data_IF_622819096588
#
_entry.id   IF_622819096588
#
_cell.length_a   1.000
_cell.length_b   1.000
_cell.length_c   1.000
_cell.angle_alpha   90.00
_cell.angle_beta   90.00
_cell.angle_gamma   90.00
#
_symmetry.space_group_name_H-M   'P 1'
#
loop_
_entity.id
_entity.type
_entity.pdbx_description
1 polymer ?
#
# COMPACT_ATOMS: atom_id res chain seq x y z
N UNK A 1 -3.95 -5.82 7.36
CA UNK A 1 -5.52 -6.53 7.18
C UNK A 1 -6.40 -7.43 7.96
N UNK A 2 -7.31 -6.70 7.99
CA UNK A 2 -8.09 -7.14 8.80
C UNK A 2 -9.15 -8.41 8.42
N UNK A 3 -9.34 -9.50 9.01
CA UNK A 3 -9.40 -10.67 9.05
C UNK A 3 -11.47 -10.51 9.19
N UNK A 4 -11.94 -11.51 8.21
CA UNK A 4 -13.85 -11.59 8.26
C UNK A 4 -13.87 -11.99 10.32
N UNK A 5 -13.00 -12.65 10.80
CA UNK A 5 -13.07 -12.46 12.17
C UNK A 5 -13.27 -11.59 13.50
N UNK A 6 -12.73 -10.87 12.13
CA UNK A 6 -12.42 -9.48 12.99
C UNK A 6 -13.82 -8.55 13.32
N UNK A 7 -14.33 -8.27 11.94
CA UNK A 7 -15.59 -7.69 12.20
C UNK A 7 -17.00 -8.46 12.46
N UNK A 8 -16.86 -9.81 11.91
CA UNK A 8 -17.77 -10.57 13.25
C UNK A 8 -17.69 -10.27 14.65
N UNK A 9 -16.30 -9.83 15.07
CA UNK A 9 -16.25 -9.56 16.87
C UNK A 9 -16.37 -8.37 16.99
N UNK A 10 -16.60 -7.06 15.99
CA UNK A 10 -17.31 -6.02 15.86
C UNK A 10 -18.52 -5.40 15.78
N UNK A 11 -18.92 -4.69 16.65
CA UNK A 11 -20.21 -3.66 16.39
C UNK A 11 -20.47 -3.25 15.13
N UNK A 12 -21.74 -3.99 14.47
CA UNK A 12 -21.87 -2.71 13.18
C UNK A 12 -22.39 -1.24 13.82
N UNK A 13 -21.64 -0.31 13.29
CA UNK A 13 -22.16 1.08 13.82
C UNK A 13 -23.30 1.77 12.78
N UNK A 14 -22.57 1.68 11.17
CA UNK A 14 -23.77 2.54 10.69
C UNK A 14 -23.40 1.16 9.02
N UNK A 15 -24.53 1.39 8.12
CA UNK A 15 -24.48 0.96 6.88
C UNK A 15 -24.88 2.16 5.75
N UNK A 16 -24.34 2.29 4.52
CA UNK A 16 -24.50 3.21 3.37
C UNK A 16 -24.83 2.46 2.80
N UNK A 17 -26.28 2.92 1.76
CA UNK A 17 -26.42 2.12 0.83
C UNK A 17 -26.34 2.70 -0.10
N UNK A 18 -25.83 2.48 -1.81
CA UNK A 18 -25.97 3.32 -2.76
C UNK A 18 -25.09 2.87 -3.87
N UNK A 19 -23.52 2.31 -2.98
CA UNK A 19 -23.05 2.25 -3.94
C UNK A 19 -22.78 0.93 -4.84
N UNK A 20 -22.08 1.11 -6.24
CA UNK A 20 -22.27 -0.02 -7.19
C UNK A 20 -21.03 -0.36 -7.87
N UNK A 21 -21.12 -1.57 -7.85
CA UNK A 21 -19.64 -2.21 -8.60
C UNK A 21 -20.24 -1.14 -10.20
N UNK A 22 -18.76 -1.51 -11.21
CA UNK A 22 -18.75 -1.01 -12.32
C UNK A 22 -19.89 -2.41 -13.03
N UNK A 23 -20.06 -2.83 -12.45
CA UNK A 23 -21.11 -4.23 -13.31
C UNK A 23 -22.40 -3.99 -12.85
N UNK A 24 -23.00 -2.93 -12.19
CA UNK A 24 -23.99 -2.46 -11.56
C UNK A 24 -24.54 -3.20 -10.02
N UNK A 25 -23.74 -4.09 -9.68
CA UNK A 25 -24.32 -4.87 -8.21
C UNK A 25 -24.22 -3.50 -7.33
N UNK A 26 -25.21 -3.98 -6.32
CA UNK A 26 -25.19 -3.36 -5.07
C UNK A 26 -23.81 -3.48 -4.23
N UNK A 27 -23.28 -2.44 -3.56
CA UNK A 27 -22.34 -3.19 -2.55
C UNK A 27 -22.56 -2.35 -1.15
N UNK A 28 -22.93 -2.93 -0.22
CA UNK A 28 -22.86 -2.49 1.56
C UNK A 28 -21.59 -1.23 1.74
N UNK A 29 -21.37 -0.51 2.09
CA UNK A 29 -20.32 0.44 3.12
C UNK A 29 -20.58 -0.18 4.13
N UNK A 30 -19.76 -0.69 5.19
CA UNK A 30 -20.01 -0.36 6.31
C UNK A 30 -19.28 -0.08 7.63
N UNK A 31 -19.51 0.67 8.42
CA UNK A 31 -18.44 1.67 9.76
C UNK A 31 -18.83 0.36 10.83
N UNK A 32 -17.85 -0.12 11.12
CA UNK A 32 -17.80 -1.32 12.39
C UNK A 32 -17.22 -0.16 13.90
N UNK A 33 -17.37 -0.80 15.21
CA UNK A 33 -16.43 -0.59 16.03
C UNK A 33 -15.82 -1.68 16.92
N UNK A 34 -14.46 -1.82 16.67
CA UNK A 34 -14.43 -3.13 17.78
C UNK A 34 -13.37 -2.78 18.93
N UNK A 35 -14.48 -3.02 19.73
CA UNK A 35 -14.38 -2.78 21.04
C UNK A 35 -13.31 -3.37 21.65
N UNK A 36 -12.96 -4.78 21.23
CA UNK A 36 -11.43 -5.02 21.89
C UNK A 36 -10.17 -5.00 21.50
N UNK A 37 -10.23 -4.37 20.65
CA UNK A 37 -9.22 -3.17 20.39
C UNK A 37 -8.75 -2.10 19.78
N UNK A 38 -10.16 -1.53 20.21
CA UNK A 38 -10.35 -0.10 20.27
C UNK A 38 -10.44 0.58 18.68
N UNK A 39 -10.33 0.25 18.16
CA UNK A 39 -10.86 0.35 16.25
C UNK A 39 -12.09 0.23 15.91
N UNK A 40 -11.83 1.72 14.69
CA UNK A 40 -12.72 1.55 13.73
C UNK A 40 -12.48 0.97 12.16
N UNK A 41 -13.92 0.34 12.29
CA UNK A 41 -13.45 -0.67 10.96
C UNK A 41 -14.04 -0.41 9.58
N UNK A 42 -13.67 -0.59 8.59
CA UNK A 42 -14.59 -0.26 7.17
C UNK A 42 -14.64 -1.35 6.79
N UNK A 43 -15.88 -1.65 5.94
CA UNK A 43 -15.73 -2.77 4.81
C UNK A 43 -16.81 -1.99 3.70
N UNK A 44 -16.17 -2.74 2.74
CA UNK A 44 -16.58 -2.33 0.91
C UNK A 44 -16.30 -3.04 -0.24
N UNK A 45 -16.51 -4.71 0.36
CA UNK A 45 -16.42 -5.54 -0.34
C UNK A 45 -15.32 -6.24 -0.52
N UNK A 46 -14.60 -5.49 -1.45
CA UNK A 46 -13.32 -5.70 -1.64
C UNK A 46 -12.15 -5.30 -0.89
N UNK A 47 -12.50 -4.53 -0.50
CA UNK A 47 -11.50 -3.31 0.97
C UNK A 47 -11.93 -3.31 1.92
N UNK A 48 -11.56 -3.88 3.02
CA UNK A 48 -11.38 -3.80 4.61
C UNK A 48 -10.33 -3.75 5.38
N UNK A 49 -10.52 -2.37 6.20
CA UNK A 49 -9.26 -2.18 6.84
C UNK A 49 -9.97 -1.20 8.30
N UNK A 50 -8.49 -0.62 9.31
CA UNK A 50 -8.45 0.22 10.49
C UNK A 50 -8.80 1.34 9.42
N UNK A 51 -9.55 2.44 10.02
CA UNK A 51 -9.72 3.97 9.74
C UNK A 51 -9.55 4.55 10.92
N UNK A 52 -9.67 5.97 10.93
CA UNK A 52 -9.73 6.85 12.08
C UNK A 52 -11.37 7.39 12.67
N UNK A 53 -11.47 7.62 14.09
CA UNK A 53 -12.65 8.57 14.10
C UNK A 53 -12.59 9.80 13.45
N UNK A 54 -11.79 10.49 13.14
CA UNK A 54 -11.39 11.58 12.44
C UNK A 54 -11.75 11.47 10.87
N UNK A 55 -11.88 10.75 10.14
CA UNK A 55 -12.07 10.44 8.92
C UNK A 55 -13.70 9.81 8.45
N UNK A 56 -13.83 9.27 9.78
CA UNK A 56 -15.33 8.48 9.92
C UNK A 56 -15.81 10.13 9.92
N UNK A 57 -15.53 10.89 10.95
CA UNK A 57 -16.15 11.99 11.47
C UNK A 57 -15.98 12.94 9.72
N UNK A 58 -15.22 13.11 9.14
CA UNK A 58 -15.28 14.25 7.92
C UNK A 58 -16.65 13.38 6.96
N UNK A 59 -16.38 12.24 6.83
CA UNK A 59 -16.97 11.35 5.57
C UNK A 59 -18.80 11.47 6.30
N UNK A 60 -18.74 11.38 8.05
CA UNK A 60 -20.53 11.54 7.66
C UNK A 60 -21.20 13.00 7.88
N UNK A 61 -19.99 13.67 7.87
CA UNK A 61 -20.21 15.66 8.24
C UNK A 61 -20.68 15.64 6.42
N UNK A 62 -19.67 15.41 5.59
CA UNK A 62 -19.71 15.33 4.10
C UNK A 62 -21.21 14.34 3.26
N UNK A 63 -21.57 13.47 3.98
CA UNK A 63 -22.66 12.92 3.69
C UNK A 63 -23.74 14.14 4.31
N UNK A 64 -23.52 14.48 5.54
CA UNK A 64 -24.76 15.39 5.75
C UNK A 64 -24.46 17.09 4.88
N UNK A 65 -23.86 17.29 4.71
CA UNK A 65 -23.49 18.41 3.96
C UNK A 65 -23.94 18.48 2.40
N UNK A 66 -23.96 16.74 1.99
CA UNK A 66 -24.78 17.06 0.55
C UNK A 66 -25.95 16.58 0.38
N UNK A 67 -26.61 16.13 1.64
CA UNK A 67 -28.35 15.76 1.49
C UNK A 67 -28.96 16.56 2.07
N UNK A 68 -28.19 17.88 2.95
CA UNK A 68 -28.43 19.23 3.17
C UNK A 68 -28.68 20.36 2.33
N UNK A 69 -27.25 20.59 1.82
CA UNK A 69 -26.80 21.91 1.37
C UNK A 69 -26.84 21.98 -0.27
N UNK A 70 -26.58 20.99 -0.50
CA UNK A 70 -26.54 20.54 -2.14
C UNK A 70 -25.25 20.43 -2.48
N UNK A 71 -23.82 20.56 -1.28
CA UNK A 71 -22.58 20.89 -1.30
C UNK A 71 -21.99 19.56 -0.60
N UNK A 72 -20.90 18.94 -1.49
CA UNK A 72 -20.21 18.32 -0.62
C UNK A 72 -18.87 18.65 -0.97
N UNK A 73 -17.98 17.37 -0.16
CA UNK A 73 -16.44 17.74 -0.37
C UNK A 73 -16.37 15.96 -0.78
N UNK A 74 -15.02 15.54 -1.74
CA UNK A 74 -15.24 14.84 -2.92
C UNK A 74 -14.66 13.72 -1.87
N UNK A 75 -13.31 14.39 -1.42
CA UNK A 75 -12.49 12.95 -1.36
C UNK A 75 -11.83 13.12 0.33
N UNK A 76 -12.48 11.93 1.62
CA UNK A 76 -11.87 11.95 2.70
C UNK A 76 -10.82 10.02 2.73
N UNK A 77 -10.27 10.86 3.24
CA UNK A 77 -9.01 9.41 3.19
C UNK A 77 -9.42 8.56 4.04
N UNK A 78 -9.80 7.31 3.78
CA UNK A 78 -10.39 6.40 5.23
C UNK A 78 -9.21 5.73 5.38
N UNK A 79 -8.53 5.13 4.58
CA UNK A 79 -7.29 4.25 5.27
C UNK A 79 -6.22 4.89 4.14
N UNK A 80 -4.88 4.49 4.83
CA UNK A 80 -3.81 4.48 3.31
C UNK A 80 -2.60 3.76 4.30
N UNK A 81 -2.81 2.45 4.38
CA UNK A 81 -1.32 1.59 4.25
C UNK A 81 0.02 1.78 3.95
N UNK A 82 -0.13 2.47 2.68
CA UNK A 82 1.05 2.74 2.10
C UNK A 82 0.59 1.61 0.76
N UNK A 83 -0.13 0.67 0.44
CA UNK A 83 -0.24 -0.77 -1.07
C UNK A 83 -1.38 0.12 -1.11
N UNK A 84 -2.49 0.12 -0.56
CA UNK A 84 -3.91 0.78 -0.93
C UNK A 84 -4.63 1.83 -0.44
N UNK A 85 -5.09 2.84 -1.37
CA UNK A 85 -5.25 3.58 -0.31
C UNK A 85 -7.16 4.12 -0.85
N UNK A 86 -7.90 4.10 0.68
CA UNK A 86 -9.14 4.38 -0.08
C UNK A 86 -9.76 5.90 0.70
N UNK A 87 -10.20 6.45 -0.19
CA UNK A 87 -11.21 7.49 -0.16
C UNK A 87 -12.43 7.39 -0.64
N UNK A 88 -13.38 7.83 -0.15
CA UNK A 88 -14.90 7.86 0.09
C UNK A 88 -15.33 9.31 -0.09
N UNK A 89 -16.74 9.77 -0.54
CA UNK A 89 -17.16 10.92 -0.52
C UNK A 89 -18.76 10.70 -1.03
N UNK A 90 -19.55 11.66 -0.36
CA UNK A 90 -20.83 12.08 -1.23
C UNK A 90 -21.37 13.15 -2.02
N UNK A 91 -21.85 13.05 -2.43
CA UNK A 91 -21.65 14.71 -3.79
C UNK A 91 -22.75 14.30 -4.67
N UNK A 92 -22.73 14.42 -6.37
CA UNK A 92 -23.69 15.25 -7.32
C UNK A 92 -22.33 14.95 -8.85
N UNK A 93 -23.21 13.97 -9.67
CA UNK A 93 -22.56 14.10 -10.93
C UNK A 93 -23.05 15.35 -11.50
N UNK A 94 -24.26 15.50 -11.47
CA UNK A 94 -24.59 17.09 -11.85
C UNK A 94 -25.34 17.91 -10.53
N UNK A 95 -25.96 19.18 -11.00
CA UNK A 95 -25.91 20.41 -9.97
C UNK A 95 -27.63 19.89 -9.08
N UNK A 96 -28.02 19.17 -10.29
CA UNK A 96 -29.82 18.77 -10.20
C UNK A 96 -29.57 17.35 -9.92
N UNK A 97 -28.32 16.62 -10.12
CA UNK A 97 -29.10 14.85 -9.72
C UNK A 97 -29.07 14.64 -8.35
N UNK A 98 -29.48 12.94 -8.23
CA UNK A 98 -29.65 12.58 -6.77
C UNK A 98 -28.04 12.47 -6.21
N UNK A 99 -28.18 12.48 -4.81
CA UNK A 99 -27.12 12.28 -4.09
C UNK A 99 -26.03 10.66 -4.69
N UNK A 100 -24.95 10.75 -5.12
CA UNK A 100 -24.06 9.80 -5.27
C UNK A 100 -23.13 9.74 -4.04
N UNK A 101 -23.04 8.67 -4.04
CA UNK A 101 -21.71 7.69 -2.80
C UNK A 101 -20.61 7.43 -3.72
N UNK A 102 -19.33 7.73 -3.50
CA UNK A 102 -18.48 7.45 -4.17
C UNK A 102 -17.52 6.60 -3.32
N UNK A 103 -17.30 5.53 -3.95
CA UNK A 103 -15.85 4.77 -2.87
C UNK A 103 -14.78 4.82 -3.76
N UNK A 104 -13.69 5.14 -3.83
CA UNK A 104 -12.64 5.28 -4.84
C UNK A 104 -10.98 4.27 -3.47
N UNK A 105 -10.85 2.99 -4.12
CA UNK A 105 -10.15 2.04 -3.60
C UNK A 105 -9.27 2.30 -5.11
N UNK A 106 -8.08 2.85 -4.86
CA UNK A 106 -6.96 3.06 -5.50
C UNK A 106 -5.47 1.71 -5.29
N UNK A 107 -5.42 0.90 -6.00
CA UNK A 107 -4.24 -0.14 -5.84
C UNK A 107 -3.40 0.59 -6.92
N UNK A 108 -2.19 -0.29 -6.94
CA UNK A 108 -0.99 -0.25 -7.62
C UNK A 108 -1.67 -1.17 -9.23
N UNK A 109 -1.87 -0.93 -10.39
CA UNK A 109 -2.43 -1.52 -11.39
C UNK A 109 -1.34 -2.33 -12.44
N UNK A 110 0.27 -2.25 -12.34
CA UNK A 110 0.64 -3.04 -12.66
C UNK A 110 1.39 -4.50 -11.93
N UNK A 111 -0.02 -4.49 -11.21
CA UNK A 111 -0.03 -6.37 -10.39
C UNK A 111 0.26 -7.77 -11.40
N UNK A 112 0.80 -7.19 -12.17
CA UNK A 112 1.84 -8.16 -13.33
C UNK A 112 3.25 -8.72 -13.18
N UNK A 113 3.55 -7.85 -12.12
CA UNK A 113 4.84 -7.40 -11.32
C UNK A 113 4.71 -8.39 -9.55
N UNK A 114 2.93 -8.08 -9.38
CA UNK A 114 3.18 -7.79 -7.49
C UNK A 114 3.45 -9.22 -7.51
N UNK A 115 4.58 -9.63 -6.80
CA UNK A 115 4.48 -10.38 -5.68
C UNK A 115 4.27 -9.40 -4.00
N UNK A 116 3.43 -10.66 -2.88
CA UNK A 116 3.63 -9.80 -1.96
C UNK A 116 4.82 -10.55 -1.01
N UNK A 117 5.11 -9.17 -0.05
CA UNK A 117 6.54 -9.78 0.72
C UNK A 117 5.95 -10.79 1.77
N UNK A 118 7.22 -11.68 2.42
CA UNK A 118 6.60 -12.27 3.74
C UNK A 118 5.64 -11.55 4.82
N UNK A 119 5.84 -10.01 4.78
CA UNK A 119 4.67 -9.30 5.66
C UNK A 119 3.70 -8.49 5.06
N UNK A 120 3.04 -9.13 3.61
CA UNK A 120 2.14 -8.68 3.42
C UNK A 120 2.39 -7.66 2.58
N UNK A 121 3.80 -6.73 2.11
CA UNK A 121 3.90 -5.72 1.46
C UNK A 121 4.00 -5.93 0.00
N UNK A 122 3.66 -4.64 -0.51
CA UNK A 122 3.53 -4.71 -1.95
C UNK A 122 5.46 -4.79 -2.73
N UNK A 123 5.37 -5.74 -3.47
CA UNK A 123 6.73 -5.48 -3.62
C UNK A 123 7.21 -4.52 -5.13
N UNK A 124 6.12 -4.04 -5.23
CA UNK A 124 6.35 -2.84 -6.62
C UNK A 124 5.58 -1.62 -6.12
N UNK A 125 5.62 -0.65 -6.13
CA UNK A 125 4.71 0.70 -5.68
C UNK A 125 4.97 1.93 -6.92
N UNK A 126 4.30 2.02 -7.78
CA UNK A 126 4.13 2.98 -9.00
C UNK A 126 3.35 4.18 -8.35
N UNK A 127 3.99 5.26 -9.43
CA UNK A 127 3.07 6.17 -8.74
C UNK A 127 2.31 7.22 -9.74
N UNK A 128 2.14 6.20 -11.09
CA UNK A 128 1.46 6.73 -12.60
C UNK A 128 0.78 5.86 -13.14
N UNK A 129 0.68 4.45 -12.05
CA UNK A 129 -0.42 3.66 -12.97
C UNK A 129 -1.31 3.11 -11.77
N UNK A 130 -2.19 4.12 -11.24
CA UNK A 130 -3.18 3.58 -9.76
C UNK A 130 -3.99 2.87 -10.76
N UNK A 131 -4.34 1.32 -10.34
CA UNK A 131 -6.14 1.21 -11.02
C UNK A 131 -6.75 1.73 -9.90
N UNK A 132 -8.12 2.31 -10.20
CA UNK A 132 -9.32 2.59 -9.34
C UNK A 132 -9.86 1.06 -9.76
N UNK A 133 -10.54 1.37 -8.59
CA UNK A 133 -11.65 0.79 -8.13
C UNK A 133 -12.79 1.31 -7.52
N UNK A 134 -13.38 2.04 -9.11
CA UNK A 134 -14.53 2.84 -8.61
C UNK A 134 -15.80 1.60 -7.99
N UNK A 135 -16.08 2.14 -6.62
CA UNK A 135 -17.58 1.82 -6.48
C UNK A 135 -18.58 3.45 -6.23
N UNK A 136 -19.34 3.11 -6.64
CA UNK A 136 -20.27 4.93 -7.15
C UNK A 136 -21.26 4.47 -7.41
N UNK A 137 -22.69 5.10 -6.87
CA UNK A 137 -24.10 5.33 -7.44
C UNK A 137 -24.93 6.02 -6.86
N UNK A 138 -25.90 6.67 -7.46
CA UNK A 138 -26.88 6.90 -6.86
C UNK A 138 -27.45 6.81 -5.34
N UNK A 139 -27.73 7.13 -4.51
CA UNK A 139 -28.31 7.15 -3.25
C UNK A 139 -30.04 6.53 -3.67
N UNK A 140 -30.48 5.10 -3.05
CA UNK A 140 -31.75 5.33 -2.92
C UNK A 140 -32.73 6.20 -1.89
N UNK A 141 -31.61 6.17 -0.81
CA UNK A 141 -33.00 7.00 0.15
C UNK A 141 -32.61 7.91 0.79
N UNK A 142 -31.88 9.30 0.30
CA UNK A 142 -31.13 10.65 1.16
C UNK A 142 -31.77 10.63 2.56
N UNK A 143 -32.86 10.12 3.45
CA UNK A 143 -32.97 10.04 4.46
C UNK A 143 -32.38 8.95 5.51
N UNK A 144 -32.58 8.02 5.03
CA UNK A 144 -31.82 6.63 5.39
C UNK A 144 -30.32 6.95 5.40
N UNK A 145 -29.70 7.76 4.23
CA UNK A 145 -28.52 7.99 4.21
C UNK A 145 -27.83 9.12 5.67
N UNK A 146 -28.81 9.79 5.48
CA UNK A 146 -28.64 11.27 6.17
C UNK A 146 -28.60 10.39 7.71
N UNK A 147 -29.77 9.58 8.09
CA UNK A 147 -29.93 8.92 9.38
C UNK A 147 -28.77 8.01 9.83
N UNK A 148 -28.07 7.07 8.69
CA UNK A 148 -27.11 6.09 9.29
C UNK A 148 -25.99 7.38 9.54
N UNK A 149 -25.44 8.50 8.60
CA UNK A 149 -24.55 9.54 8.62
C UNK A 149 -24.55 10.36 10.95
N UNK A 150 -25.59 10.39 11.12
CA UNK A 150 -26.12 11.21 12.30
C UNK A 150 -25.35 9.96 13.55
N UNK A 151 -26.03 8.50 12.95
CA UNK A 151 -25.81 7.47 13.73
C UNK A 151 -24.59 7.17 14.04
N UNK A 152 -23.41 7.61 12.95
CA UNK A 152 -21.94 7.29 12.98
C UNK A 152 -21.68 8.62 14.04
N UNK A 153 -22.02 9.72 13.67
CA UNK A 153 -21.62 10.98 14.24
C UNK A 153 -21.90 10.90 15.55
N UNK A 154 -23.11 10.14 15.98
CA UNK A 154 -23.35 9.91 17.84
C UNK A 154 -22.79 8.87 17.95
N UNK A 155 -22.13 7.34 17.48
CA UNK A 155 -21.47 7.26 18.02
C UNK A 155 -19.48 7.36 18.25
N UNK A 156 -19.51 7.73 17.30
CA UNK A 156 -18.37 8.58 17.25
C UNK A 156 -17.84 9.40 18.80
N UNK A 157 -18.92 10.27 18.92
CA UNK A 157 -18.82 11.02 20.21
C UNK A 157 -18.94 10.12 21.94
N UNK A 158 -19.57 8.73 21.65
CA UNK A 158 -19.88 7.91 22.65
C UNK A 158 -18.28 7.28 22.42
N UNK A 159 -17.85 7.26 21.84
CA UNK A 159 -16.74 5.80 21.78
C UNK A 159 -15.37 6.40 22.66
N UNK A 160 -14.93 5.34 23.47
CA UNK A 160 -13.47 5.63 24.02
C UNK A 160 -12.51 6.25 22.94
N UNK A 161 -11.49 6.87 23.54
CA UNK A 161 -10.59 6.79 22.53
C UNK A 161 -9.96 5.80 21.78
N UNK A 162 -10.02 5.84 20.26
CA UNK A 162 -9.26 5.03 19.77
C UNK A 162 -7.74 4.29 20.49
N UNK A 163 -7.21 3.48 19.82
CA UNK A 163 -5.95 2.80 19.80
C UNK A 163 -5.51 3.11 17.92
N UNK A 164 -4.47 4.23 17.71
CA UNK A 164 -4.31 4.59 16.52
C UNK A 164 -4.11 3.42 15.64
N UNK A 165 -4.19 3.64 14.30
CA UNK A 165 -3.97 2.62 13.31
C UNK A 165 -2.44 2.36 13.21
N UNK A 166 -1.93 1.11 13.57
CA UNK A 166 -0.29 0.61 13.14
C UNK A 166 0.24 1.64 12.13
N UNK A 167 1.44 2.52 12.69
CA UNK A 167 1.81 3.45 11.95
C UNK A 167 2.77 2.26 10.62
N UNK A 168 2.49 2.95 9.77
CA UNK A 168 3.24 2.25 8.59
C UNK A 168 4.61 2.22 8.91
N UNK A 169 5.63 0.72 8.77
CA UNK A 169 6.97 0.85 9.16
C UNK A 169 7.58 1.51 8.49
N UNK A 170 8.21 2.90 9.31
CA UNK A 170 9.37 3.39 8.48
C UNK A 170 10.90 3.04 8.15
N UNK A 171 11.24 2.88 6.83
CA UNK A 171 12.02 2.40 6.43
C UNK A 171 13.13 3.19 6.62
N UNK A 172 14.06 2.67 7.14
CA UNK A 172 15.32 3.21 7.19
C UNK A 172 16.06 3.21 6.15
N UNK A 173 16.68 4.30 5.49
CA UNK A 173 17.40 4.25 4.35
C UNK A 173 19.56 3.70 4.69
N UNK A 174 19.36 2.53 4.50
CA UNK A 174 20.62 2.64 4.46
C UNK A 174 22.23 2.50 3.58
N UNK A 175 21.46 2.32 2.04
CA UNK A 175 22.26 2.80 0.76
C UNK A 175 21.24 3.88 0.16
N UNK A 176 21.65 4.77 -0.60
CA UNK A 176 21.15 5.80 -1.71
C UNK A 176 21.49 5.71 -3.07
N UNK A 177 21.54 5.25 -3.83
CA UNK A 177 22.64 5.66 -5.37
C UNK A 177 21.62 6.60 -5.79
N UNK A 178 22.07 8.14 -5.95
CA UNK A 178 20.90 8.67 -6.51
C UNK A 178 21.21 9.11 -7.86
N UNK A 179 20.40 9.48 -8.52
CA UNK A 179 20.52 9.36 -10.08
C UNK A 179 19.88 9.65 -11.02
N UNK A 180 19.28 9.42 -12.02
CA UNK A 180 18.61 9.82 -12.81
C UNK A 180 17.01 8.80 -12.22
N UNK A 181 17.27 7.78 -11.72
CA UNK A 181 16.57 7.03 -11.09
C UNK A 181 17.62 7.04 -9.67
N UNK A 182 16.91 6.66 -8.44
CA UNK A 182 17.18 6.52 -7.06
C UNK A 182 16.90 5.18 -6.40
N UNK A 183 17.87 4.51 -6.57
CA UNK A 183 17.62 3.28 -5.60
C UNK A 183 17.88 3.42 -4.28
N UNK A 184 17.56 2.82 -3.22
CA UNK A 184 17.56 2.85 -1.76
C UNK A 184 17.65 0.94 -1.50
N UNK A 185 18.51 1.21 -0.33
CA UNK A 185 18.53 -0.38 -0.14
C UNK A 185 18.12 0.58 1.32
N UNK A 186 16.88 -0.24 1.69
CA UNK A 186 16.74 -0.20 3.54
C UNK A 186 16.25 -1.00 4.16
N UNK A 187 15.99 -0.93 5.44
CA UNK A 187 15.70 -1.71 6.68
C UNK A 187 14.40 -1.05 6.91
N UNK A 188 13.74 -2.07 7.05
CA UNK A 188 12.14 -2.20 8.00
C UNK A 188 12.26 -2.02 9.50
N UNK A 189 12.21 -1.09 10.18
CA UNK A 189 11.53 -1.38 11.22
C UNK A 189 12.20 -1.72 12.53
N UNK A 190 11.27 -2.55 13.65
CA UNK A 190 11.95 -2.99 14.69
C UNK A 190 11.74 -4.46 14.51
N UNK A 191 11.90 -5.48 13.45
CA UNK A 191 12.10 -6.51 12.90
C UNK A 191 13.14 -6.59 11.76
N UNK A 192 13.66 -5.55 11.61
CA UNK A 192 14.82 -5.71 11.12
C UNK A 192 14.71 -6.36 9.42
N UNK A 193 13.99 -6.18 8.76
CA UNK A 193 14.05 -6.66 7.58
C UNK A 193 14.16 -5.66 6.17
N UNK A 194 14.84 -6.52 5.19
CA UNK A 194 15.81 -5.82 4.30
C UNK A 194 14.20 -5.93 3.31
N UNK A 195 14.94 -4.38 2.55
CA UNK A 195 14.07 -4.19 1.55
C UNK A 195 14.64 -3.14 0.07
N UNK A 196 14.65 -3.30 -0.88
CA UNK A 196 14.93 -2.27 -1.87
C UNK A 196 13.83 -1.86 -2.68
N UNK A 197 14.04 -0.20 -2.54
CA UNK A 197 13.05 0.64 -3.78
C UNK A 197 14.14 0.92 -4.66
N UNK A 198 13.13 0.89 -5.83
CA UNK A 198 13.65 2.05 -6.78
C UNK A 198 12.65 2.74 -7.11
N UNK A 199 13.01 4.12 -6.52
CA UNK A 199 12.28 5.48 -6.40
C UNK A 199 11.27 5.89 -7.70
N UNK A 200 9.91 6.03 -7.90
CA UNK A 200 9.28 6.01 -8.96
C UNK A 200 8.43 4.05 -9.40
N UNK A 201 9.04 3.32 -9.47
CA UNK A 201 8.56 2.25 -9.74
C UNK A 201 8.69 0.81 -8.82
N UNK A 202 10.01 0.47 -7.91
CA UNK A 202 9.58 -1.04 -7.32
C UNK A 202 10.15 -0.46 -5.80
N UNK A 203 9.40 -1.71 -5.18
CA UNK A 203 9.89 -1.92 -3.77
C UNK A 203 9.78 -3.26 -3.18
N UNK A 204 10.58 -4.27 -3.14
CA UNK A 204 10.48 -5.35 -2.77
C UNK A 204 11.66 -5.93 -1.21
N UNK A 205 11.17 -6.39 -0.54
CA UNK A 205 11.77 -7.12 0.64
C UNK A 205 12.96 -7.96 0.16
N UNK A 206 13.83 -8.17 0.71
CA UNK A 206 15.35 -8.80 -0.13
C UNK A 206 15.82 -9.51 1.07
N UNK A 207 16.59 -10.68 0.81
CA UNK A 207 17.15 -11.79 1.72
C UNK A 207 18.19 -11.12 2.12
N UNK A 208 18.84 -10.67 3.76
CA UNK A 208 20.17 -10.52 4.32
C UNK A 208 21.47 -10.59 3.40
N UNK A 209 20.89 -12.00 2.94
CA UNK A 209 22.39 -12.73 2.25
C UNK A 209 22.29 -12.02 0.67
N UNK A 210 21.18 -11.83 0.12
CA UNK A 210 21.05 -10.97 -1.66
C UNK A 210 21.40 -9.64 -1.30
N UNK A 211 21.45 -8.64 -0.16
CA UNK A 211 21.98 -7.38 0.73
C UNK A 211 23.63 -7.48 0.39
N UNK A 212 24.09 -8.70 0.88
CA UNK A 212 25.64 -8.96 1.07
C UNK A 212 26.12 -9.38 -0.71
N UNK A 213 25.32 -10.01 -1.12
CA UNK A 213 25.98 -10.11 -2.58
C UNK A 213 25.79 -9.11 -3.57
N UNK A 214 24.72 -8.01 -3.48
CA UNK A 214 24.97 -6.84 -3.96
C UNK A 214 26.34 -6.17 -3.44
N UNK A 215 26.79 -5.89 -2.14
CA UNK A 215 27.63 -5.39 -1.79
C UNK A 215 29.11 -6.13 -2.48
N UNK A 216 28.82 -7.55 -2.52
CA UNK A 216 30.30 -8.24 -3.37
C UNK A 216 30.53 -7.83 -4.91
N UNK A 217 29.14 -7.22 -5.74
CA UNK A 217 29.16 -7.32 -6.68
C UNK A 217 29.29 -5.73 -7.22
N UNK A 218 29.28 -5.03 -6.40
CA UNK A 218 29.71 -3.51 -6.09
C UNK A 218 30.62 -3.28 -6.22
N UNK A 219 31.72 -4.31 -5.19
CA UNK A 219 33.22 -4.51 -5.20
C UNK A 219 34.30 -4.75 -6.50
N UNK A 220 32.87 -6.22 -7.30
CA UNK A 220 33.67 -6.68 -8.44
C UNK A 220 32.69 -6.74 -9.86
N UNK A 221 32.66 -5.28 -10.32
CA UNK A 221 32.42 -5.52 -11.61
C UNK A 221 32.93 -6.04 -12.42
N UNK A 222 31.64 -6.90 -12.71
CA UNK A 222 31.78 -8.13 -13.90
C UNK A 222 31.26 -9.41 -13.40
N UNK A 223 31.03 -9.57 -11.81
CA UNK A 223 30.66 -10.40 -11.18
C UNK A 223 29.20 -10.50 -11.91
N UNK A 224 28.37 -11.37 -12.46
CA UNK A 224 27.09 -11.27 -12.86
C UNK A 224 26.18 -10.81 -12.08
N UNK A 225 24.90 -10.90 -12.27
CA UNK A 225 23.66 -10.60 -11.82
C UNK A 225 23.59 -11.08 -10.58
N UNK A 226 23.32 -10.19 -9.51
CA UNK A 226 22.97 -10.25 -8.27
C UNK A 226 21.86 -10.84 -7.91
N UNK A 227 20.96 -12.23 -7.87
CA UNK A 227 19.71 -12.37 -7.38
C UNK A 227 19.25 -11.24 -6.35
N UNK A 228 18.47 -10.24 -6.47
CA UNK A 228 18.17 -9.71 -5.23
C UNK A 228 16.33 -10.09 -4.55
N UNK A 229 15.60 -10.72 -5.54
CA UNK A 229 14.39 -11.43 -5.16
C UNK A 229 13.85 -12.61 -6.65
N UNK A 230 13.40 -13.59 -5.39
CA UNK A 230 13.12 -14.54 -6.67
C UNK A 230 12.16 -15.64 -6.21
N UNK A 231 10.97 -15.51 -6.89
CA UNK A 231 10.06 -16.43 -6.69
C UNK A 231 9.10 -16.91 -7.73
N UNK A 232 8.07 -17.79 -7.95
CA UNK A 232 7.32 -18.25 -9.07
C UNK A 232 6.29 -17.63 -9.76
N UNK A 233 6.62 -15.86 -9.21
CA UNK A 233 5.74 -14.28 -10.02
C UNK A 233 6.48 -13.96 -9.94
N UNK A 234 7.55 -13.90 -10.03
CA UNK A 234 8.67 -12.69 -10.31
C UNK A 234 10.21 -12.73 -9.98
N UNK A 235 11.24 -12.29 -10.67
CA UNK A 235 12.47 -12.09 -10.36
C UNK A 235 12.56 -10.54 -10.34
N UNK A 236 13.66 -10.03 -9.61
CA UNK A 236 14.79 -8.53 -9.42
C UNK A 236 15.98 -9.17 -9.42
N UNK A 237 17.29 -9.05 -9.96
CA UNK A 237 18.22 -8.64 -10.45
C UNK A 237 19.24 -7.57 -10.87
N UNK A 238 20.02 -7.79 -10.14
CA UNK A 238 21.38 -6.15 -9.95
C UNK A 238 22.24 -6.37 -10.79
N UNK A 239 22.90 -5.66 -11.51
CA UNK A 239 24.35 -6.10 -11.97
C UNK A 239 24.89 -4.58 -12.48
N UNK A 240 26.12 -4.45 -11.87
CA UNK A 240 26.88 -3.50 -12.22
C UNK A 240 27.58 -3.59 -13.83
N UNK A 241 27.46 -2.72 -14.38
CA UNK A 241 27.94 -2.35 -15.96
C UNK A 241 28.14 -1.07 -16.17
N UNK A 242 30.05 -1.21 -15.98
CA UNK A 242 30.41 0.23 -16.30
C UNK A 242 30.28 1.10 -14.90
N UNK A 243 29.99 1.98 -14.97
CA UNK A 243 29.20 3.07 -13.76
C UNK A 243 27.48 3.25 -13.72
N UNK A 244 26.98 2.38 -14.38
CA UNK A 244 25.69 1.64 -14.46
C UNK A 244 25.49 0.44 -13.62
N UNK A 245 24.38 0.69 -12.46
CA UNK A 245 23.54 -0.13 -11.67
C UNK A 245 22.57 -0.48 -12.78
N UNK A 246 22.38 -1.58 -13.45
CA UNK A 246 20.89 -2.18 -13.97
C UNK A 246 20.65 -2.93 -13.02
N UNK A 247 19.22 -2.49 -12.97
CA UNK A 247 17.71 -3.16 -12.30
C UNK A 247 17.28 -3.94 -13.49
N UNK A 248 16.79 -5.09 -13.03
CA UNK A 248 16.35 -6.11 -14.15
C UNK A 248 14.94 -6.71 -13.15
N UNK A 249 13.68 -6.32 -13.47
CA UNK A 249 12.51 -7.11 -12.75
C UNK A 249 11.87 -7.83 -14.67
N UNK A 250 11.28 -8.97 -14.05
CA UNK A 250 11.30 -9.88 -14.65
C UNK A 250 9.75 -10.31 -14.54
N UNK A 251 8.96 -10.74 -14.67
CA UNK A 251 7.40 -11.57 -14.35
C UNK A 251 7.40 -12.50 -15.89
N UNK A 252 6.25 -13.78 -15.63
CA UNK A 252 6.12 -14.37 -15.98
C UNK A 252 4.89 -14.05 -17.12
N UNK A 253 4.64 -14.17 -18.19
CA UNK A 253 3.88 -12.99 -19.26
C UNK A 253 2.42 -14.14 -19.42
N UNK A 254 0.97 -13.80 -19.73
CA UNK A 254 0.14 -14.93 -20.31
C UNK A 254 0.07 -15.45 -21.33
N UNK A 255 1.10 -15.00 -22.23
CA UNK A 255 1.69 -16.24 -23.42
C UNK A 255 2.85 -17.16 -23.77
N UNK A 256 3.21 -17.00 -21.83
CA UNK A 256 4.01 -18.25 -21.47
C UNK A 256 5.75 -17.47 -21.77
N UNK A 257 5.73 -16.41 -22.14
CA UNK A 257 7.46 -15.68 -22.04
C UNK A 257 7.48 -14.92 -20.61
N UNK A 258 8.38 -13.74 -20.55
CA UNK A 258 8.58 -13.00 -19.63
C UNK A 258 8.28 -11.65 -19.70
N UNK A 259 7.73 -10.94 -19.37
CA UNK A 259 7.80 -9.85 -19.42
C UNK A 259 9.06 -8.79 -18.53
N UNK A 260 9.89 -8.09 -19.04
CA UNK A 260 10.97 -7.52 -18.39
C UNK A 260 11.14 -6.29 -18.51
N UNK A 261 11.85 -5.75 -17.66
CA UNK A 261 11.87 -4.36 -17.32
C UNK A 261 13.11 -3.74 -16.80
N UNK A 262 13.81 -3.12 -17.59
CA UNK A 262 15.32 -2.82 -17.47
C UNK A 262 15.21 -1.18 -16.91
N UNK A 263 16.07 -1.13 -15.55
CA UNK A 263 16.15 -0.08 -15.28
C UNK A 263 17.71 0.42 -15.05
N UNK A 264 18.17 1.76 -15.38
CA UNK A 264 19.64 2.02 -15.52
C UNK A 264 19.85 3.38 -13.86
N UNK A 265 20.48 3.01 -13.61
CA UNK A 265 20.88 3.67 -12.43
C UNK A 265 22.33 4.24 -12.42
N UNK A 266 22.21 5.59 -12.56
CA UNK A 266 23.77 5.74 -12.89
C UNK A 266 23.96 6.80 -13.96
N UNK A 267 25.01 7.69 -14.17
CA UNK A 267 26.32 7.16 -13.87
C UNK A 267 26.57 7.08 -12.88
N UNK A 268 27.35 6.07 -11.94
CA UNK A 268 27.99 6.36 -10.44
C UNK A 268 29.58 6.69 -10.00
N UNK A 269 29.77 7.17 -9.45
CA UNK A 269 31.37 7.47 -9.07
C UNK A 269 32.19 6.27 -8.68
N UNK A 270 32.86 5.33 -8.71
CA UNK A 270 33.94 4.32 -8.03
C UNK A 270 33.97 4.82 -6.69
N UNK A 271 33.87 5.99 -5.87
CA UNK A 271 33.67 6.13 -4.43
C UNK A 271 32.27 6.24 -4.40
N UNK A 272 31.27 6.30 -4.87
CA UNK A 272 29.65 6.09 -4.49
C UNK A 272 29.40 4.73 -4.68
N UNK A 273 30.12 4.07 -5.36
CA UNK A 273 30.21 2.18 -5.27
C UNK A 273 30.87 2.11 -4.53
N UNK A 274 32.23 2.41 -3.91
CA UNK A 274 32.64 1.87 -2.76
C UNK A 274 32.34 1.93 -1.19
N UNK A 275 31.55 3.57 -1.06
CA UNK A 275 30.95 3.76 0.11
C UNK A 275 29.89 2.84 0.09
N UNK A 276 28.66 3.07 -0.51
CA UNK A 276 27.50 2.02 -0.54
C UNK A 276 28.22 0.71 -0.41
N UNK A 277 28.95 -0.57 -0.79
CA UNK A 277 29.41 -1.48 -0.75
C UNK A 277 29.71 -1.97 0.48
N UNK A 278 30.63 -1.08 1.10
CA UNK A 278 31.18 -0.79 2.36
C UNK A 278 30.29 -1.05 3.26
N UNK A 279 29.01 0.16 3.26
CA UNK A 279 27.84 0.00 4.04
C UNK A 279 27.31 -0.92 4.28
N UNK A 280 27.24 -1.65 2.71
CA UNK A 280 26.11 -3.19 3.57
C UNK A 280 26.81 -3.91 3.70
N UNK A 281 28.34 -3.63 3.81
CA UNK A 281 29.07 -5.37 4.43
C UNK A 281 29.09 -4.90 5.79
N UNK A 282 29.06 -3.52 6.71
CA UNK A 282 28.59 -3.28 7.87
C UNK A 282 27.63 -3.72 8.18
N UNK A 283 26.57 -3.55 7.53
CA UNK A 283 25.13 -3.50 8.25
C UNK A 283 24.95 -4.93 8.14
N UNK A 284 25.45 -5.66 7.69
CA UNK A 284 24.98 -7.22 7.12
C UNK A 284 25.73 -8.08 8.11
N UNK A 285 25.28 -8.46 9.33
CA UNK A 285 25.81 -9.45 10.20
C UNK A 285 26.78 -10.42 10.03
N UNK A 286 28.00 -10.90 9.84
CA UNK A 286 28.86 -11.39 8.91
C UNK A 286 28.37 -12.92 10.32
N UNK A 287 27.61 -14.15 9.54
CA UNK A 287 26.88 -14.80 10.05
C UNK A 287 27.12 -15.40 11.04
N UNK A 288 27.14 -15.53 12.40
CA UNK A 288 27.51 -16.87 13.47
C UNK A 288 26.58 -16.41 14.72
N UNK A 289 25.81 -17.46 14.62
CA UNK A 289 24.61 -17.81 16.00
C UNK A 289 23.70 -19.00 15.68
N UNK A 290 23.91 -20.57 15.44
CA UNK A 290 23.26 -21.50 15.26
C UNK A 290 21.23 -20.97 15.49
N UNK A 291 20.65 -21.79 14.77
CA UNK A 291 19.50 -22.40 15.36
C UNK A 291 19.73 -24.06 14.77
N UNK A 292 20.20 -24.18 15.95
CA UNK A 292 19.90 -25.97 15.66
C UNK A 292 18.40 -26.02 15.76
N UNK A 293 18.21 -27.51 14.62
CA UNK A 293 16.86 -27.99 14.78
C UNK A 293 16.41 -28.79 15.47
N UNK A 294 16.03 -28.93 16.20
CA UNK A 294 14.56 -29.60 16.94
C UNK A 294 13.34 -29.46 16.45
#
# INVERSE_FOLDING_TARGET
>A
MIGHEDLQAAELVAEFEGLRTGLGDLVPFTVHWHAGRRQWLYDALYERDITTAEALRTFAEGILAAVRTRGGDWDVELSNDGYARVEAGAGFDTADGPVELTLFAWYDSQQDFAGVGPRGQALYQNHTGWSLLPLSGPVPDEERLATSARALLERLETTPPETPPPAPAVPQTIVSFRARQTLLVQRLGDDGAWQITITGLLTAPVHHESVRVLANVLLNPGAGPCPMVHTDRYRLDLALDGDHLLARAASPAENGGEHTLDIWIGPLTEQQISDAARTLLNEVPAGGGDHDVQ
#
